data_IF_277007566519
#
_entry.id   IF_277007566519
#
_cell.length_a   1.000
_cell.length_b   1.000
_cell.length_c   1.000
_cell.angle_alpha   90.00
_cell.angle_beta   90.00
_cell.angle_gamma   90.00
#
_symmetry.space_group_name_H-M   'P 1'
#
loop_
_entity.id
_entity.type
_entity.pdbx_description
1 polymer ?
#
# COMPACT_ATOMS: atom_id res chain seq x y z
N UNK A 1 13.62 24.16 6.92
CA UNK A 1 12.53 23.07 6.32
C UNK A 1 12.19 21.86 7.64
N UNK A 2 11.85 22.40 8.55
CA UNK A 2 11.45 21.53 9.87
C UNK A 2 10.25 20.32 10.08
N UNK A 3 9.38 21.01 9.74
CA UNK A 3 8.03 20.45 10.09
C UNK A 3 7.63 19.85 8.80
N UNK A 4 7.21 18.68 8.84
CA UNK A 4 6.21 18.12 7.26
C UNK A 4 4.47 18.53 7.55
N UNK A 5 4.07 18.70 6.42
CA UNK A 5 2.62 19.50 6.41
C UNK A 5 2.05 18.36 6.39
N UNK A 6 0.93 18.26 7.44
CA UNK A 6 0.03 17.14 7.30
C UNK A 6 -0.37 16.61 6.09
N UNK A 7 -0.71 17.29 5.47
CA UNK A 7 -1.21 16.89 4.05
C UNK A 7 -0.54 16.03 3.57
N UNK A 8 0.84 15.93 3.67
CA UNK A 8 1.94 15.01 2.85
C UNK A 8 2.11 13.67 3.64
N UNK A 9 1.39 13.52 4.54
CA UNK A 9 1.61 12.23 5.39
C UNK A 9 1.15 11.12 4.73
N UNK A 10 -0.21 10.57 4.23
CA UNK A 10 -0.58 9.78 3.55
C UNK A 10 0.24 9.04 2.46
N UNK A 11 0.79 10.36 1.03
CA UNK A 11 1.64 10.16 0.34
C UNK A 11 2.60 9.54 0.65
N UNK A 12 3.59 10.13 2.22
CA UNK A 12 4.93 9.48 2.69
C UNK A 12 4.60 8.26 3.43
N UNK A 13 3.75 7.78 3.95
CA UNK A 13 3.35 6.56 4.59
C UNK A 13 3.19 5.62 3.49
N UNK A 14 2.35 6.56 2.64
CA UNK A 14 1.80 5.07 1.80
C UNK A 14 3.24 4.69 0.59
N UNK A 15 3.92 6.24 0.44
CA UNK A 15 5.66 5.73 -0.37
C UNK A 15 6.42 4.53 0.50
N UNK A 16 5.85 4.45 1.72
CA UNK A 16 6.97 3.69 2.46
C UNK A 16 6.33 2.22 2.69
N UNK A 17 4.70 2.09 2.84
CA UNK A 17 4.62 0.88 2.28
C UNK A 17 4.38 -0.23 1.45
N UNK A 18 4.25 0.76 0.13
CA UNK A 18 4.52 0.73 -1.23
C UNK A 18 5.93 0.09 -1.28
N UNK A 19 7.15 0.89 -1.14
CA UNK A 19 8.25 0.76 -0.88
C UNK A 19 8.66 -0.82 -0.52
N UNK A 20 7.75 -1.22 0.45
CA UNK A 20 8.22 -2.64 1.13
C UNK A 20 7.91 -3.39 0.69
N UNK A 21 6.09 -3.47 0.07
CA UNK A 21 5.83 -4.48 -1.16
C UNK A 21 6.94 -4.73 -2.27
N UNK A 22 6.90 -3.80 -3.19
CA UNK A 22 7.76 -3.65 -4.10
C UNK A 22 9.21 -3.95 -3.80
N UNK A 23 10.20 -3.94 -2.69
CA UNK A 23 11.17 -4.77 -2.96
C UNK A 23 11.13 -5.76 -1.63
N UNK A 24 9.53 -6.85 -1.48
CA UNK A 24 9.04 -7.72 -0.92
C UNK A 24 9.97 -7.69 0.56
N UNK A 25 9.88 -6.58 1.19
CA UNK A 25 10.51 -6.75 2.35
C UNK A 25 9.46 -6.40 4.17
N UNK A 26 8.54 -6.50 3.31
CA UNK A 26 7.18 -7.11 4.11
C UNK A 26 6.55 -8.65 3.85
N UNK A 27 6.39 -8.70 4.91
CA UNK A 27 5.79 -10.25 5.18
C UNK A 27 3.98 -10.11 5.83
N UNK A 28 3.59 -11.06 5.37
CA UNK A 28 1.67 -11.41 6.07
C UNK A 28 1.52 -11.10 7.49
N UNK A 29 2.55 -11.22 8.18
CA UNK A 29 2.45 -10.51 9.49
C UNK A 29 2.57 -9.21 10.01
N UNK A 30 3.20 -8.43 9.31
CA UNK A 30 3.47 -7.36 9.10
C UNK A 30 2.32 -6.06 8.12
N UNK A 31 1.60 -7.09 7.43
CA UNK A 31 0.40 -6.48 6.47
C UNK A 31 -0.73 -7.03 7.17
N UNK A 32 -0.87 -7.82 7.74
CA UNK A 32 -2.14 -7.91 8.91
C UNK A 32 -2.09 -6.93 10.10
N UNK A 33 -0.94 -6.59 11.01
CA UNK A 33 -0.81 -5.76 11.78
C UNK A 33 -1.34 -4.38 11.32
N UNK A 34 -0.55 -3.64 9.99
CA UNK A 34 -1.08 -2.35 9.42
C UNK A 34 -2.71 -2.66 9.23
N UNK A 35 -3.41 -3.49 8.77
CA UNK A 35 -4.61 -3.86 8.70
C UNK A 35 -5.58 -3.46 9.85
N UNK A 36 -5.32 -4.70 10.55
CA UNK A 36 -5.96 -4.61 11.98
C UNK A 36 -5.73 -3.32 12.91
N UNK A 37 -4.90 -2.95 12.88
CA UNK A 37 -4.72 -1.37 13.12
C UNK A 37 -5.73 -0.35 12.71
N UNK A 38 -5.65 -0.07 11.16
CA UNK A 38 -6.57 0.90 10.71
C UNK A 38 -7.80 0.42 11.11
N UNK A 39 -8.21 -0.80 11.07
CA UNK A 39 -9.96 -1.15 11.57
C UNK A 39 -10.06 -1.08 13.15
N UNK A 40 -9.02 -1.19 14.06
CA UNK A 40 -8.97 -0.74 15.21
C UNK A 40 -9.44 0.86 15.66
N UNK A 41 -8.74 1.33 15.14
CA UNK A 41 -8.37 3.49 14.58
C UNK A 41 -10.00 3.16 14.55
N UNK A 42 -10.95 2.68 13.76
CA UNK A 42 -12.15 3.14 13.37
C UNK A 42 -13.42 2.53 14.55
N UNK A 43 -12.61 1.25 15.20
CA UNK A 43 -13.25 1.14 16.39
C UNK A 43 -13.38 2.45 17.55
N UNK A 44 -12.41 2.88 17.60
CA UNK A 44 -12.03 4.08 18.71
C UNK A 44 -12.49 5.25 18.16
N UNK A 45 -12.97 5.44 16.94
CA UNK A 45 -13.52 6.43 16.83
C UNK A 45 -15.03 6.25 16.94
N UNK A 46 -15.52 4.88 16.56
CA UNK A 46 -16.53 4.96 17.21
C UNK A 46 -17.30 4.92 18.27
N UNK A 47 -16.33 4.92 19.29
CA UNK A 47 -16.82 4.76 21.04
C UNK A 47 -16.11 3.60 21.52
N UNK A 48 -15.21 3.04 20.70
CA UNK A 48 -14.62 1.74 21.44
C UNK A 48 -13.62 2.58 22.66
N UNK A 49 -13.70 1.92 23.75
CA UNK A 49 -12.46 1.87 24.59
C UNK A 49 -11.40 1.41 24.64
N UNK A 50 -10.44 1.28 25.25
CA UNK A 50 -8.97 0.71 25.16
C UNK A 50 -8.96 -0.83 25.51
N UNK A 51 -9.97 -1.34 26.35
CA UNK A 51 -10.32 -2.69 26.57
C UNK A 51 -11.08 -3.22 25.40
N UNK A 52 -11.91 -2.51 24.68
CA UNK A 52 -12.49 -3.18 23.58
C UNK A 52 -11.45 -3.17 22.49
N UNK A 53 -10.60 -2.55 22.26
CA UNK A 53 -9.76 -2.03 20.98
C UNK A 53 -8.34 -3.11 21.49
N UNK A 54 -8.16 -3.53 22.79
CA UNK A 54 -7.37 -4.41 23.21
C UNK A 54 -7.69 -6.06 23.05
N UNK A 55 -9.16 -6.35 23.28
CA UNK A 55 -9.85 -7.39 23.22
C UNK A 55 -10.07 -7.76 21.41
N UNK A 56 -10.19 -7.01 21.06
CA UNK A 56 -10.25 -7.00 18.91
C UNK A 56 -9.03 -7.37 18.57
N UNK A 57 -8.13 -7.03 19.50
CA UNK A 57 -6.50 -7.60 18.66
C UNK A 57 -6.31 -8.93 19.25
N UNK A 58 -6.49 -9.36 20.60
CA UNK A 58 -7.08 -10.45 21.33
C UNK A 58 -7.62 -11.62 20.37
N UNK A 59 -8.96 -11.45 19.89
CA UNK A 59 -9.34 -11.98 19.03
C UNK A 59 -9.08 -12.25 17.59
N UNK A 60 -8.14 -11.31 17.06
CA UNK A 60 -7.48 -11.45 15.68
C UNK A 60 -6.17 -12.74 16.02
N UNK A 61 -5.96 -12.90 17.08
CA UNK A 61 -4.81 -14.05 17.43
C UNK A 61 -3.41 -13.04 17.80
N UNK A 62 -3.35 -11.97 18.08
CA UNK A 62 -2.36 -11.09 18.61
C UNK A 62 -2.10 -11.29 19.90
N UNK A 63 -0.49 -11.80 20.44
CA UNK A 63 -0.08 -11.84 21.50
C UNK A 63 -0.79 -10.61 22.78
N UNK A 64 -0.96 -10.74 24.12
CA UNK A 64 -1.33 -9.78 24.85
C UNK A 64 -0.31 -8.34 24.82
N UNK A 65 0.78 -8.68 25.07
CA UNK A 65 1.96 -7.97 24.73
C UNK A 65 1.99 -7.29 23.35
N UNK A 66 1.54 -7.74 22.17
CA UNK A 66 0.97 -6.87 20.91
C UNK A 66 -0.05 -6.08 20.69
N UNK A 67 -0.94 -7.09 21.61
CA UNK A 67 -2.47 -6.29 21.60
C UNK A 67 -2.17 -5.10 22.86
N UNK A 68 -1.79 -5.18 23.47
CA UNK A 68 -1.26 -3.88 24.10
C UNK A 68 -0.76 -2.59 23.43
N UNK A 69 0.24 -3.04 23.03
CA UNK A 69 0.93 -1.92 22.57
C UNK A 69 0.52 -1.45 21.22
N UNK A 70 -0.44 -2.00 21.24
CA UNK A 70 -1.52 -1.71 19.07
C UNK A 70 -2.28 -0.97 19.92
N UNK A 71 -2.92 -1.58 21.03
CA UNK A 71 -4.21 -0.49 21.53
C UNK A 71 -3.00 0.84 22.18
N UNK A 72 -2.22 0.76 23.04
CA UNK A 72 -1.28 1.99 23.13
C UNK A 72 -1.11 2.74 22.17
N UNK A 73 -0.53 2.37 21.12
CA UNK A 73 -0.81 2.81 20.05
C UNK A 73 -1.67 4.13 19.90
N UNK A 74 -3.05 3.21 19.63
CA UNK A 74 -4.18 4.21 18.87
C UNK A 74 -4.88 5.25 20.37
N UNK A 75 -4.33 4.77 21.17
CA UNK A 75 -4.92 5.87 22.04
C UNK A 75 -4.04 6.94 22.99
N UNK A 76 -2.85 6.94 22.06
CA UNK A 76 -1.64 7.34 22.53
C UNK A 76 -2.17 9.25 22.15
N UNK A 77 -1.80 10.17 23.39
CA UNK A 77 -2.36 11.12 23.04
C UNK A 77 -4.08 11.59 22.72
N UNK A 78 -5.31 10.77 22.45
CA UNK A 78 -6.36 10.79 22.69
C UNK A 78 -6.79 10.19 23.90
N UNK A 79 -8.21 9.92 23.89
CA UNK A 79 -9.14 9.44 25.13
C UNK A 79 -9.18 7.58 25.37
N UNK A 80 -8.84 7.26 26.12
CA UNK A 80 -8.49 5.87 26.48
C UNK A 80 -10.02 4.90 27.18
N UNK A 81 -11.15 6.37 26.81
CA UNK A 81 -12.83 5.84 26.88
C UNK A 81 -13.11 6.44 25.79
N UNK A 82 -12.79 6.32 24.64
CA UNK A 82 -13.16 5.82 23.22
C UNK A 82 -13.49 7.67 22.67
N UNK A 83 -14.01 7.49 21.41
CA UNK A 83 -14.16 8.90 20.29
C UNK A 83 -12.76 9.62 19.69
N UNK A 84 -11.65 9.60 20.66
CA UNK A 84 -10.61 10.46 20.45
C UNK A 84 -9.36 9.64 20.20
N UNK A 85 -8.88 9.21 19.17
CA UNK A 85 -7.82 8.23 18.97
C UNK A 85 -6.91 9.26 18.34
N UNK A 86 -5.49 8.49 17.91
CA UNK A 86 -4.20 9.16 17.50
C UNK A 86 -4.69 7.89 15.59
N UNK A 87 -5.05 8.83 14.83
CA UNK A 87 -5.55 8.14 13.49
C UNK A 87 -4.74 8.10 12.82
N UNK A 88 -3.19 7.87 12.96
CA UNK A 88 -1.89 7.79 12.45
C UNK A 88 -1.86 6.37 11.15
N UNK A 89 -2.21 5.16 11.99
CA UNK A 89 -2.78 4.27 11.22
C UNK A 89 -3.41 3.89 10.35
N UNK A 90 -4.75 5.30 10.33
CA UNK A 90 -5.44 4.60 8.88
C UNK A 90 -4.45 5.30 7.78
N UNK A 91 -3.12 6.34 7.86
CA UNK A 91 -3.05 6.95 6.72
C UNK A 91 -2.39 5.97 5.83
N UNK A 92 -1.94 4.39 5.93
CA UNK A 92 -0.95 3.48 6.06
C UNK A 92 -1.51 2.69 4.53
N UNK A 93 -2.70 2.50 5.02
CA UNK A 93 -3.61 1.46 3.99
C UNK A 93 -4.10 2.57 2.66
N UNK A 94 -4.59 3.76 3.37
CA UNK A 94 -5.38 4.85 2.75
C UNK A 94 -4.35 5.60 1.42
N UNK A 95 -2.75 5.12 1.93
CA UNK A 95 -1.73 6.03 1.30
C UNK A 95 -1.42 4.81 0.36
N UNK A 96 -1.17 3.72 0.81
CA UNK A 96 -0.87 2.50 -0.10
C UNK A 96 -1.84 2.35 -1.66
N UNK A 97 -2.82 2.64 -0.91
CA UNK A 97 -4.12 2.65 -2.28
C UNK A 97 -3.54 3.67 -3.42
N UNK A 98 -3.82 4.64 -2.87
CA UNK A 98 -3.54 6.21 -3.39
C UNK A 98 -2.11 6.27 -4.11
N UNK A 99 -1.32 6.04 -3.71
CA UNK A 99 0.32 5.52 -4.12
C UNK A 99 0.22 4.39 -5.13
N UNK A 100 -0.33 3.56 -4.90
CA UNK A 100 -0.61 2.16 -6.07
C UNK A 100 -1.27 2.78 -7.35
N UNK A 101 -2.54 3.55 -6.38
CA UNK A 101 -3.51 3.80 -8.05
C UNK A 101 -2.80 5.29 -8.99
N UNK A 102 -2.34 6.33 -8.17
CA UNK A 102 -1.42 6.84 -8.78
C UNK A 102 0.08 6.59 -9.68
N UNK A 103 0.54 4.98 -9.63
CA UNK A 103 1.40 5.03 -10.15
C UNK A 103 1.04 4.07 -11.55
N UNK A 104 0.27 3.43 -11.39
CA UNK A 104 -0.43 2.35 -12.43
C UNK A 104 -0.76 3.94 -13.32
N UNK A 105 -1.71 4.71 -12.84
CA UNK A 105 -2.70 5.38 -13.88
C UNK A 105 -1.04 6.30 -14.47
N UNK A 106 -0.23 6.92 -14.19
CA UNK A 106 0.86 7.49 -14.49
C UNK A 106 1.58 6.63 -15.98
N UNK A 107 1.77 5.76 -15.45
CA UNK A 107 2.48 4.12 -16.20
C UNK A 107 1.27 3.79 -17.36
N UNK A 108 -0.10 4.07 -17.02
CA UNK A 108 -1.05 4.01 -18.34
C UNK A 108 -1.49 5.04 -19.14
N UNK A 109 -0.96 6.25 -18.70
CA UNK A 109 -1.04 7.27 -19.39
C UNK A 109 0.10 8.05 -20.41
N UNK A 110 1.01 7.05 -20.23
CA UNK A 110 2.77 6.94 -20.21
C UNK A 110 3.44 8.85 -20.28
N UNK A 111 2.83 9.07 -18.26
CA UNK A 111 3.50 10.09 -17.68
C UNK A 111 4.52 9.62 -16.51
N UNK A 112 5.52 8.61 -17.00
CA UNK A 112 6.28 8.11 -16.14
C UNK A 112 6.96 9.11 -15.51
N UNK A 113 7.46 10.07 -16.38
CA UNK A 113 8.20 11.42 -15.21
C UNK A 113 7.45 11.87 -14.32
N UNK A 114 6.58 12.01 -13.85
CA UNK A 114 6.32 12.07 -12.55
C UNK A 114 6.52 11.06 -11.86
N UNK A 115 6.95 10.07 -11.35
CA UNK A 115 6.87 8.90 -10.34
C UNK A 115 8.21 9.66 -9.79
N UNK A 116 9.58 10.09 -10.50
CA UNK A 116 10.82 10.38 -9.90
C UNK A 116 10.35 11.65 -8.87
N UNK A 117 9.50 12.98 -9.36
CA UNK A 117 9.17 14.11 -9.09
C UNK A 117 8.15 13.42 -7.25
N UNK A 118 7.71 12.66 -7.32
CA UNK A 118 7.50 12.42 -5.89
C UNK A 118 8.38 12.56 -4.67
N UNK A 119 9.68 12.30 -5.38
CA UNK A 119 10.90 12.25 -4.30
C UNK A 119 11.87 13.62 -4.49
N UNK A 120 11.22 14.65 -4.77
CA UNK A 120 11.91 16.52 -5.22
C UNK A 120 11.49 16.56 -3.71
N UNK A 121 10.64 15.90 -2.84
CA UNK A 121 10.64 16.65 -1.31
C UNK A 121 9.51 15.92 -1.14
N UNK A 122 9.16 16.43 0.46
CA UNK A 122 7.45 15.96 0.78
C UNK A 122 6.48 16.64 0.09
N UNK A 123 6.07 16.21 -0.71
CA UNK A 123 4.50 16.21 -2.11
C UNK A 123 4.34 15.52 -1.58
N UNK A 124 2.60 16.01 -1.84
CA UNK A 124 1.64 15.05 -1.92
C UNK A 124 1.65 14.39 -3.66
N UNK A 125 0.21 13.85 -3.88
CA UNK A 125 0.16 13.22 -5.17
C UNK A 125 -0.13 14.35 -6.40
N UNK A 126 -0.93 15.11 -5.40
CA UNK A 126 -1.70 16.62 -6.29
C UNK A 126 -0.38 17.35 -6.31
N UNK A 127 0.53 17.42 -5.84
CA UNK A 127 1.46 18.73 -5.73
C UNK A 127 2.49 18.32 -6.74
N UNK A 128 2.68 17.00 -7.23
CA UNK A 128 3.32 16.92 -8.21
C UNK A 128 3.04 16.97 -9.73
N UNK A 129 1.49 16.80 -10.22
CA UNK A 129 0.44 17.40 -11.05
C UNK A 129 0.61 18.80 -11.39
N UNK A 130 0.76 19.14 -10.34
CA UNK A 130 0.34 21.10 -9.82
C UNK A 130 1.84 21.76 -10.15
N UNK A 131 3.16 21.12 -9.91
CA UNK A 131 4.12 21.48 -9.66
C UNK A 131 4.45 21.00 -11.18
N UNK A 132 4.39 20.65 -12.06
CA UNK A 132 5.37 19.99 -12.84
C UNK A 132 5.67 20.41 -13.96
N UNK A 133 5.09 21.84 -14.44
CA UNK A 133 5.90 22.47 -15.56
C UNK A 133 6.91 23.82 -14.32
N UNK A 134 7.04 23.59 -12.93
CA UNK A 134 8.04 24.26 -12.87
C UNK A 134 9.25 23.44 -12.53
N UNK A 135 9.06 21.87 -12.93
CA UNK A 135 10.09 20.89 -12.82
C UNK A 135 10.76 21.17 -15.05
N UNK A 136 9.76 21.06 -15.63
CA UNK A 136 9.83 21.32 -17.02
C UNK A 136 10.70 22.83 -17.27
N UNK A 137 10.30 23.91 -16.29
CA UNK A 137 11.51 25.47 -16.41
C UNK A 137 12.46 24.91 -15.76
N UNK A 138 12.98 24.14 -15.11
CA UNK A 138 14.27 24.28 -14.37
C UNK A 138 13.97 24.94 -12.97
N UNK A 139 13.16 25.34 -12.47
CA UNK A 139 12.72 25.94 -10.94
C UNK A 139 12.73 25.34 -10.08
N UNK A 140 12.18 24.12 -10.52
CA UNK A 140 12.45 23.11 -9.27
C UNK A 140 13.38 22.08 -9.73
N UNK A 141 14.14 21.21 -9.14
CA UNK A 141 15.14 20.57 -9.23
C UNK A 141 14.33 19.10 -8.60
N UNK A 142 15.18 18.17 -9.65
CA UNK A 142 14.42 16.49 -9.14
C UNK A 142 15.13 16.14 -7.97
N UNK A 143 14.60 15.19 -7.77
CA UNK A 143 15.03 14.15 -6.61
C UNK A 143 16.45 13.78 -6.52
N UNK A 144 17.28 14.22 -5.70
CA UNK A 144 18.90 13.93 -5.60
C UNK A 144 18.87 11.94 -5.58
N UNK A 145 17.99 11.62 -4.73
CA UNK A 145 18.56 10.68 -4.09
C UNK A 145 16.30 9.53 -4.62
N UNK A 146 16.47 8.57 -5.35
CA UNK A 146 15.42 7.85 -5.50
C UNK A 146 15.77 6.77 -4.92
N UNK A 147 14.99 5.86 -4.46
CA UNK A 147 14.84 4.81 -3.91
C UNK A 147 15.19 3.48 -5.43
N UNK A 148 15.55 2.21 -5.23
CA UNK A 148 15.98 1.76 -5.98
C UNK A 148 14.79 0.99 -7.46
N UNK A 149 13.89 0.68 -6.39
CA UNK A 149 12.47 0.77 -7.36
C UNK A 149 12.20 1.40 -8.80
N UNK A 150 12.32 2.35 -8.04
CA UNK A 150 12.08 4.36 -8.39
C UNK A 150 12.49 4.72 -9.69
N UNK A 151 13.79 4.21 -9.70
CA UNK A 151 15.18 4.57 -10.89
C UNK A 151 14.70 3.76 -12.30
N UNK A 152 14.31 2.09 -11.75
CA UNK A 152 14.34 1.20 -12.43
C UNK A 152 13.00 1.37 -13.01
N UNK A 153 12.06 1.99 -14.07
CA UNK A 153 10.92 2.66 -14.69
C UNK A 153 10.14 1.32 -15.20
N UNK A 154 10.98 1.13 -16.03
CA UNK A 154 10.50 -0.34 -16.82
C UNK A 154 10.10 -1.65 -16.45
N UNK A 155 10.63 -1.67 -15.00
CA UNK A 155 10.63 -2.74 -13.81
C UNK A 155 9.56 -2.89 -13.20
N UNK A 156 9.15 -1.65 -12.90
CA UNK A 156 7.93 -1.08 -12.25
C UNK A 156 6.92 -0.86 -12.59
N UNK A 157 6.66 -0.59 -13.99
CA UNK A 157 6.14 -0.38 -15.50
C UNK A 157 5.71 -2.04 -15.53
N UNK A 158 6.40 -3.04 -15.87
CA UNK A 158 6.34 -4.24 -16.00
C UNK A 158 5.55 -4.49 -14.99
N UNK A 159 5.96 -4.54 -13.66
CA UNK A 159 5.24 -5.69 -12.69
C UNK A 159 3.48 -5.12 -12.37
N UNK A 160 3.30 -3.50 -12.25
CA UNK A 160 2.54 -2.45 -12.26
C UNK A 160 1.43 -3.29 -13.20
N UNK A 161 1.72 -3.55 -14.69
CA UNK A 161 1.01 -3.60 -15.42
C UNK A 161 0.77 -5.19 -15.73
N UNK A 162 1.28 -5.66 -15.14
CA UNK A 162 1.04 -7.22 -14.73
C UNK A 162 0.23 -7.06 -13.68
N UNK A 163 0.29 -6.33 -12.15
CA UNK A 163 -0.38 -6.47 -11.09
C UNK A 163 -2.16 -6.37 -12.26
N UNK A 164 -2.21 -5.34 -12.55
CA UNK A 164 -3.48 -4.50 -13.17
C UNK A 164 -4.29 -5.46 -14.57
N UNK A 165 -3.04 -6.38 -14.87
CA UNK A 165 -3.85 -7.56 -16.08
C UNK A 165 -4.17 -8.49 -15.21
N UNK A 166 -3.71 -9.31 -13.95
CA UNK A 166 -3.78 -10.34 -13.14
C UNK A 166 -5.15 -9.96 -12.47
N UNK A 167 -5.03 -8.66 -11.70
CA UNK A 167 -6.21 -8.42 -11.51
C UNK A 167 -7.54 -8.29 -11.48
N UNK A 168 -7.05 -8.68 -13.03
CA UNK A 168 -8.76 -8.99 -13.87
C UNK A 168 -9.30 -10.36 -13.84
N UNK A 169 -8.45 -11.54 -13.51
CA UNK A 169 -8.62 -12.54 -13.33
C UNK A 169 -9.23 -13.40 -12.06
N UNK A 170 -10.57 -13.61 -12.03
CA UNK A 170 -11.33 -13.96 -11.28
C UNK A 170 -10.60 -15.73 -11.17
N UNK A 171 -10.13 -15.22 -9.82
CA UNK A 171 -9.44 -16.57 -9.28
C UNK A 171 -11.43 -17.54 -8.30
N UNK A 172 -12.07 -17.08 -8.17
CA UNK A 172 -13.11 -17.43 -7.47
C UNK A 172 -14.13 -18.88 -8.44
N UNK A 173 -13.69 -18.32 -9.85
CA UNK A 173 -13.89 -19.30 -10.66
C UNK A 173 -12.98 -20.54 -10.90
N UNK A 174 -11.88 -20.91 -10.65
CA UNK A 174 -10.95 -21.83 -10.90
C UNK A 174 -10.81 -22.63 -9.73
N UNK A 175 -11.02 -23.64 -9.34
CA UNK A 175 -11.02 -24.70 -8.56
C UNK A 175 -9.34 -25.41 -8.89
N UNK A 176 -8.72 -25.45 -7.71
CA UNK A 176 -6.95 -25.89 -7.79
C UNK A 176 -7.00 -27.27 -8.28
N UNK A 177 -8.37 -28.28 -8.56
CA UNK A 177 -8.67 -29.49 -9.23
C UNK A 177 -8.24 -29.36 -10.61
N UNK A 178 -8.97 -28.12 -11.24
CA UNK A 178 -8.70 -27.92 -12.25
C UNK A 178 -7.74 -28.06 -13.18
N UNK A 179 -6.65 -27.75 -12.81
CA UNK A 179 -5.39 -28.00 -13.15
C UNK A 179 -4.91 -29.47 -13.61
N UNK A 180 -5.68 -30.54 -12.86
CA UNK A 180 -5.27 -31.86 -12.95
C UNK A 180 -5.48 -32.37 -13.94
N UNK A 181 -7.05 -31.58 -14.31
CA UNK A 181 -7.46 -31.88 -15.31
C UNK A 181 -7.23 -31.08 -16.78
N UNK A 182 -6.86 -30.42 -16.80
CA UNK A 182 -5.87 -29.67 -17.69
C UNK A 182 -4.43 -30.09 -17.58
N UNK A 183 -3.95 -30.52 -17.35
CA UNK A 183 -2.69 -31.89 -18.11
C UNK A 183 -3.24 -32.83 -18.47
N UNK A 184 -4.64 -33.43 -18.06
CA UNK A 184 -4.90 -35.10 -18.36
C UNK A 184 -5.10 -34.29 -20.25
N UNK A 185 -6.13 -33.17 -20.19
CA UNK A 185 -6.11 -32.85 -21.76
C UNK A 185 -4.82 -32.42 -22.53
N UNK A 186 -3.63 -31.72 -21.73
CA UNK A 186 -2.73 -31.58 -22.30
C UNK A 186 -1.88 -32.92 -22.82
N UNK A 187 -1.83 -33.83 -22.18
CA UNK A 187 -1.74 -35.21 -22.42
C UNK A 187 -2.03 -35.86 -23.64
N UNK A 188 -3.41 -36.32 -24.25
CA UNK A 188 -4.52 -36.77 -24.47
C UNK A 188 -3.99 -36.40 -26.36
N UNK A 189 -3.88 -35.10 -26.59
CA UNK A 189 -3.71 -34.61 -27.77
C UNK A 189 -2.28 -34.70 -28.36
N UNK A 190 -1.35 -35.86 -28.24
CA UNK A 190 -0.02 -36.36 -28.84
C UNK A 190 0.03 -37.55 -29.35
N UNK A 191 -1.30 -38.30 -29.62
CA UNK A 191 -0.87 -39.63 -31.07
C UNK A 191 -2.58 -39.66 -31.23
N UNK A 192 -2.75 -39.43 -32.70
CA UNK A 192 -2.15 -40.25 -33.43
C UNK A 192 -2.65 -39.45 -34.86
N UNK A 193 -1.56 -39.45 -35.90
CA UNK A 193 -1.53 -39.68 -37.31
C UNK A 193 -0.32 -40.03 -38.00
N UNK A 194 0.39 -40.53 -38.40
CA UNK A 194 1.34 -41.17 -39.10
C UNK A 194 0.69 -41.85 -40.45
#
# INVERSE_FOLDING_TARGET
LGLGSPRTTKTQEGLAVFSELVTFSIDINRLRRVALRSQAVGLALNGGNFLDVFSHFLEEGQSEEESYHSAQRIFRGGDVHGSIAFTKDGAYLEGLILVQTFLKKAIAEGREELIPMLFAGRMTLGDVIELEALFHDGVLRPARYLPPWAVGFQRLAANLSYALFSSRIQLDSVELGRFLTLEEEGLGSQTTDA
#
